data_IF_686836465150
#
_entry.id   IF_686836465150
#
_cell.length_a   1.000
_cell.length_b   1.000
_cell.length_c   1.000
_cell.angle_alpha   90.00
_cell.angle_beta   90.00
_cell.angle_gamma   90.00
#
_symmetry.space_group_name_H-M   'P 1'
#
loop_
_entity.id
_entity.type
_entity.pdbx_description
1 polymer ?
#
# COMPACT_ATOMS: atom_id res chain seq x y z
N UNK A 1 0.25 21.58 17.89
CA UNK A 1 1.28 20.26 17.66
C UNK A 1 2.23 20.64 16.75
N UNK A 2 3.53 19.89 17.01
CA UNK A 2 4.94 19.69 16.57
C UNK A 2 4.64 20.08 15.07
N UNK A 3 5.34 21.18 14.43
CA UNK A 3 5.50 21.35 12.77
C UNK A 3 6.65 20.79 12.75
N UNK A 4 7.42 20.12 11.80
CA UNK A 4 8.50 19.32 11.17
C UNK A 4 9.25 20.60 10.00
N UNK A 5 10.33 20.53 9.57
CA UNK A 5 11.66 21.46 8.98
C UNK A 5 10.48 21.53 7.84
N UNK A 6 9.73 20.48 7.26
CA UNK A 6 8.64 20.82 6.16
C UNK A 6 7.93 21.75 6.15
N UNK A 7 7.06 22.24 7.48
CA UNK A 7 5.99 22.73 7.80
C UNK A 7 4.69 21.68 7.74
N UNK A 8 5.03 20.37 7.78
CA UNK A 8 4.03 19.41 7.93
C UNK A 8 4.02 19.31 9.64
N UNK A 9 2.55 19.17 10.00
CA UNK A 9 2.28 18.50 11.16
C UNK A 9 2.87 17.39 11.40
N UNK A 10 3.57 16.91 12.22
CA UNK A 10 3.66 15.84 12.91
C UNK A 10 2.83 15.18 13.67
N UNK A 11 2.23 13.79 13.40
CA UNK A 11 0.95 13.45 13.45
C UNK A 11 1.48 11.63 13.98
N UNK A 12 2.25 12.01 15.21
CA UNK A 12 2.66 10.24 15.64
C UNK A 12 1.83 9.10 16.12
N UNK A 13 2.23 7.74 15.44
CA UNK A 13 1.53 6.65 15.65
C UNK A 13 1.20 6.55 17.28
N UNK A 14 -0.23 5.87 17.61
CA UNK A 14 -1.00 5.11 16.54
C UNK A 14 -1.66 5.81 16.13
N UNK A 15 -2.53 5.64 14.66
CA UNK A 15 -3.43 5.81 13.54
C UNK A 15 -4.41 5.11 13.61
N UNK A 16 -5.92 5.27 14.06
CA UNK A 16 -6.70 4.94 13.64
C UNK A 16 -7.64 5.80 12.37
N UNK A 17 -7.76 4.85 11.12
CA UNK A 17 -8.15 5.23 10.03
C UNK A 17 -9.77 4.96 9.77
N UNK A 18 -10.54 5.41 9.03
CA UNK A 18 -11.79 5.31 8.41
C UNK A 18 -11.71 5.35 6.75
N UNK A 19 -11.64 4.23 5.55
CA UNK A 19 -12.35 4.97 4.71
C UNK A 19 -13.05 3.23 4.02
N UNK A 20 -12.55 3.45 2.69
CA UNK A 20 -12.97 2.24 1.63
C UNK A 20 -12.26 1.86 1.03
N UNK A 21 -11.79 0.39 0.86
CA UNK A 21 -10.45 -0.43 0.49
C UNK A 21 -10.98 -1.17 -0.70
N UNK A 22 -9.95 -1.41 -1.84
CA UNK A 22 -10.41 -2.55 -2.52
C UNK A 22 -8.89 -3.19 -2.89
N UNK A 23 -8.78 -4.56 -2.40
CA UNK A 23 -7.70 -5.31 -2.64
C UNK A 23 -7.81 -6.68 -3.79
N UNK A 24 -6.69 -6.15 -4.07
CA UNK A 24 -6.41 -7.27 -5.52
C UNK A 24 -5.17 -8.20 -5.22
N UNK A 25 -5.71 -9.50 -5.16
CA UNK A 25 -4.55 -10.60 -5.03
C UNK A 25 -3.60 -10.68 -6.56
N UNK A 26 -2.58 -10.86 -6.30
CA UNK A 26 -1.35 -11.04 -7.11
C UNK A 26 -1.08 -12.98 -7.07
N UNK A 27 -0.54 -13.47 -8.23
CA UNK A 27 0.14 -14.52 -8.37
C UNK A 27 1.00 -14.61 -7.50
N UNK A 28 1.66 -15.43 -7.39
CA UNK A 28 3.18 -15.28 -6.28
C UNK A 28 4.07 -15.52 -6.67
N UNK A 29 5.20 -14.68 -6.42
CA UNK A 29 6.60 -14.54 -7.03
C UNK A 29 7.45 -15.60 -6.43
N UNK A 30 8.02 -16.22 -7.31
CA UNK A 30 9.27 -17.69 -6.56
C UNK A 30 10.14 -16.72 -5.87
N UNK A 31 11.24 -17.48 -5.14
CA UNK A 31 12.00 -16.78 -4.35
C UNK A 31 13.45 -16.80 -5.16
N UNK A 32 13.45 -17.05 -6.26
CA UNK A 32 14.04 -16.79 -7.33
C UNK A 32 14.11 -15.64 -8.44
N UNK A 33 12.62 -15.51 -8.48
CA UNK A 33 12.16 -14.67 -9.23
C UNK A 33 12.94 -13.02 -9.35
N UNK A 34 13.12 -12.49 -10.06
CA UNK A 34 13.23 -10.64 -10.46
C UNK A 34 11.74 -10.00 -9.75
N UNK A 35 11.90 -9.14 -8.74
CA UNK A 35 10.88 -8.09 -8.87
C UNK A 35 10.94 -7.48 -9.94
N UNK A 36 9.12 -7.46 -10.36
CA UNK A 36 8.86 -6.46 -12.10
C UNK A 36 9.41 -5.03 -12.20
N UNK A 37 9.45 -4.77 -13.09
CA UNK A 37 9.89 -3.04 -13.36
C UNK A 37 8.66 -2.61 -12.90
N UNK A 38 9.04 -1.28 -12.29
CA UNK A 38 8.10 -0.24 -11.56
C UNK A 38 8.26 -0.95 -9.92
N UNK A 39 8.38 -1.85 -9.54
CA UNK A 39 8.60 -2.39 -7.46
C UNK A 39 8.72 -1.32 -6.57
N UNK A 40 9.36 -0.95 -7.12
CA UNK A 40 10.12 0.50 -5.47
C UNK A 40 10.50 1.64 -7.05
N UNK A 41 11.26 2.61 -6.27
CA UNK A 41 11.82 4.33 -6.47
C UNK A 41 12.82 3.90 -6.88
N UNK A 42 13.72 4.30 -7.68
CA UNK A 42 15.08 3.96 -7.88
C UNK A 42 15.64 3.92 -7.23
N UNK A 43 16.03 5.02 -5.75
CA UNK A 43 16.42 5.51 -5.00
C UNK A 43 16.60 4.57 -4.06
N UNK A 44 15.47 3.67 -3.89
CA UNK A 44 14.93 2.75 -2.60
C UNK A 44 15.09 1.10 -2.86
N UNK A 45 15.36 1.17 -4.20
CA UNK A 45 15.56 -0.51 -4.67
C UNK A 45 16.18 -1.40 -3.92
N UNK A 46 17.48 -0.55 -3.94
CA UNK A 46 18.51 -1.38 -2.60
C UNK A 46 18.11 -1.51 -1.44
N UNK A 47 17.64 -0.36 -0.63
CA UNK A 47 17.49 -0.72 0.80
C UNK A 47 15.85 -1.78 0.84
N UNK A 48 15.06 -1.35 0.19
CA UNK A 48 13.68 -2.76 0.10
C UNK A 48 13.90 -3.83 -0.63
N UNK A 49 15.03 -3.85 -1.33
CA UNK A 49 15.71 -5.34 -1.71
C UNK A 49 16.43 -6.30 -0.29
N UNK A 50 17.32 -5.27 0.09
CA UNK A 50 18.59 -5.04 1.32
C UNK A 50 17.62 -6.33 2.98
N UNK A 51 18.47 -7.20 3.15
CA UNK A 51 17.94 -6.80 4.50
C UNK A 51 16.90 -8.67 4.80
N UNK A 52 16.67 -9.15 5.21
CA UNK A 52 16.16 -10.47 5.28
C UNK A 52 16.10 -10.70 3.54
N UNK A 53 15.83 -11.87 3.80
CA UNK A 53 15.40 -13.27 2.60
C UNK A 53 14.25 -13.11 1.80
N UNK A 54 14.54 -12.86 0.69
CA UNK A 54 12.95 -13.20 0.23
C UNK A 54 12.32 -14.29 0.09
N UNK A 55 11.35 -14.62 0.10
CA UNK A 55 10.73 -15.74 0.41
C UNK A 55 9.60 -16.09 -0.82
N UNK A 56 9.15 -15.08 -1.53
CA UNK A 56 7.92 -15.18 -2.41
C UNK A 56 7.20 -14.95 -1.66
N UNK A 57 5.87 -15.95 -2.38
CA UNK A 57 4.60 -16.03 -2.11
C UNK A 57 3.64 -15.00 -2.54
N UNK A 58 2.10 -14.96 -2.73
CA UNK A 58 1.60 -14.07 -3.63
C UNK A 58 1.47 -12.59 -3.16
N UNK A 59 1.51 -11.53 -4.04
CA UNK A 59 1.67 -10.63 -3.95
C UNK A 59 0.19 -9.78 -3.65
N UNK A 60 0.19 -8.35 -3.17
CA UNK A 60 -1.11 -7.58 -3.36
C UNK A 60 -1.31 -6.51 -3.92
N UNK A 61 -2.07 -6.22 -4.46
CA UNK A 61 -2.12 -4.69 -4.98
C UNK A 61 -3.04 -3.84 -4.10
N UNK A 62 -3.94 -2.74 -3.32
CA UNK A 62 -4.39 -2.41 -2.01
C UNK A 62 -4.92 -0.53 -2.73
N UNK A 63 -6.03 -0.50 -2.67
CA UNK A 63 -6.06 0.94 -2.74
C UNK A 63 -6.99 1.42 -1.88
N UNK A 64 -6.41 2.45 -1.23
CA UNK A 64 -7.38 2.99 0.10
C UNK A 64 -7.61 4.32 -0.47
N UNK A 65 -9.38 4.71 0.35
CA UNK A 65 -9.54 6.07 0.56
C UNK A 65 -9.95 6.29 1.43
N UNK A 66 -9.06 6.90 2.09
CA UNK A 66 -9.54 7.50 3.54
C UNK A 66 -10.17 8.72 3.81
N UNK A 67 -11.16 8.78 4.77
CA UNK A 67 -12.49 9.67 4.99
C UNK A 67 -11.88 10.43 6.67
N UNK A 68 -11.23 9.42 7.09
CA UNK A 68 -10.89 9.70 8.63
C UNK A 68 -9.13 9.54 8.66
N UNK A 69 -8.28 10.60 8.92
CA UNK A 69 -7.45 9.92 9.67
C UNK A 69 -6.29 11.36 10.74
N UNK A 70 -5.47 11.00 11.10
CA UNK A 70 -4.71 11.96 11.93
C UNK A 70 -4.37 13.19 11.30
N UNK A 71 -4.07 13.33 9.93
CA UNK A 71 -3.58 13.93 8.86
C UNK A 71 -4.71 14.30 7.63
N UNK A 72 -6.25 14.52 8.04
CA UNK A 72 -7.15 14.15 6.77
C UNK A 72 -7.21 13.61 6.20
N UNK A 73 -8.49 13.36 5.04
CA UNK A 73 -8.74 12.20 3.90
C UNK A 73 -7.21 12.46 3.10
N UNK A 74 -7.36 11.39 2.46
CA UNK A 74 -6.15 11.15 1.91
C UNK A 74 -6.55 9.56 0.86
N UNK A 75 -6.51 9.35 -0.32
CA UNK A 75 -5.81 7.90 -1.28
C UNK A 75 -4.40 7.14 -1.01
N UNK A 76 -4.51 6.50 -1.09
CA UNK A 76 -3.51 5.22 -1.04
C UNK A 76 -3.40 4.30 -2.46
N UNK A 77 -2.58 3.63 -2.75
CA UNK A 77 -2.14 2.87 -3.56
C UNK A 77 -0.57 2.13 -3.03
N UNK A 78 -1.08 0.67 -2.66
CA UNK A 78 0.31 -0.01 -1.84
C UNK A 78 0.23 -0.95 -3.24
N UNK A 79 1.50 -1.32 -3.24
CA UNK A 79 2.46 -2.86 -3.56
C UNK A 79 2.54 -3.52 -2.84
N UNK A 80 2.53 -4.96 -2.50
CA UNK A 80 3.49 -5.79 -1.84
C UNK A 80 3.79 -6.99 -2.92
N UNK A 81 4.94 -7.19 -3.22
CA UNK A 81 5.67 -8.45 -3.98
C UNK A 81 5.24 -9.79 -2.87
N UNK A 82 5.20 -9.93 -1.81
CA UNK A 82 5.31 -10.92 -1.38
C UNK A 82 5.61 -11.06 0.29
N UNK A 83 6.85 -11.93 0.74
CA UNK A 83 7.05 -12.24 1.53
C UNK A 83 8.84 -12.51 2.15
N UNK A 84 8.68 -11.62 3.26
CA UNK A 84 10.48 -11.99 3.52
C UNK A 84 10.28 -12.77 5.15
N UNK A 85 11.91 -13.44 4.86
CA UNK A 85 12.35 -13.67 5.99
C UNK A 85 13.46 -13.63 6.78
N UNK A 86 13.51 -13.35 8.06
CA UNK A 86 14.45 -12.19 8.83
C UNK A 86 15.57 -13.07 9.60
N UNK A 87 16.74 -12.17 10.43
CA UNK A 87 17.44 -13.14 10.68
C UNK A 87 17.15 -13.76 12.41
N UNK A 88 16.03 -12.89 13.23
CA UNK A 88 15.03 -13.21 13.83
C UNK A 88 14.71 -14.54 14.10
N UNK A 89 13.61 -15.26 12.46
CA UNK A 89 12.72 -16.15 12.31
C UNK A 89 11.27 -15.21 11.96
N UNK A 90 11.43 -13.93 12.10
CA UNK A 90 10.58 -13.33 11.40
C UNK A 90 10.05 -13.57 9.77
N UNK A 91 8.74 -13.32 9.89
CA UNK A 91 7.93 -14.05 8.51
C UNK A 91 7.45 -12.36 7.89
N UNK A 92 7.42 -11.83 7.36
CA UNK A 92 7.04 -10.47 7.16
C UNK A 92 6.26 -9.93 6.03
N UNK A 93 5.55 -9.46 5.61
CA UNK A 93 5.35 -8.86 3.94
C UNK A 93 6.23 -7.26 4.01
N UNK A 94 6.36 -6.73 3.03
CA UNK A 94 7.34 -5.85 2.79
C UNK A 94 6.58 -4.56 1.76
N UNK A 95 6.38 -3.50 1.98
CA UNK A 95 5.33 -2.70 0.92
C UNK A 95 6.89 -2.05 0.35
N UNK A 96 7.03 -2.23 -1.08
CA UNK A 96 7.99 -2.07 -2.12
C UNK A 96 7.97 -0.64 -2.72
N UNK A 97 6.27 -0.45 -3.59
CA UNK A 97 5.87 0.62 -3.98
C UNK A 97 4.67 1.08 -3.22
N UNK A 98 4.41 2.60 -2.68
CA UNK A 98 3.47 3.14 -2.20
C UNK A 98 2.94 4.60 -2.57
N UNK A 99 2.24 5.00 -2.89
CA UNK A 99 1.90 6.42 -3.22
C UNK A 99 0.62 7.14 -2.71
N UNK A 100 0.74 7.74 -2.13
CA UNK A 100 -0.48 9.00 -1.40
C UNK A 100 -0.89 10.39 -2.08
N UNK A 101 -2.06 10.61 -1.55
CA UNK A 101 -2.44 11.93 -2.53
C UNK A 101 -2.22 13.16 -1.66
N UNK A 102 -1.35 13.16 -0.74
CA UNK A 102 -1.11 14.08 0.32
C UNK A 102 0.44 14.28 0.79
N UNK A 103 1.04 15.36 1.34
CA UNK A 103 2.39 15.11 1.44
C UNK A 103 2.61 14.67 3.24
N UNK A 104 1.53 14.99 3.81
CA UNK A 104 1.52 14.88 4.87
C UNK A 104 1.28 13.30 5.30
N UNK A 105 0.64 12.72 4.76
CA UNK A 105 0.83 11.29 4.63
C UNK A 105 1.81 10.75 4.12
N UNK A 106 2.90 11.22 3.50
CA UNK A 106 3.74 10.58 3.00
C UNK A 106 5.27 11.03 4.26
N UNK A 107 5.25 11.76 4.35
CA UNK A 107 6.08 12.20 5.71
C UNK A 107 5.66 11.80 7.14
N UNK A 108 4.79 11.75 7.49
CA UNK A 108 4.66 11.20 8.76
C UNK A 108 4.26 9.53 8.45
N UNK A 109 3.91 8.84 7.08
CA UNK A 109 4.24 7.39 7.12
C UNK A 109 5.86 6.79 6.97
N UNK A 110 6.80 7.30 6.55
CA UNK A 110 7.85 7.13 6.39
C UNK A 110 8.57 7.29 7.63
N UNK A 111 8.71 8.39 8.29
CA UNK A 111 8.66 8.68 9.85
C UNK A 111 7.75 7.80 10.67
N UNK A 112 6.94 7.35 10.89
CA UNK A 112 6.56 6.48 11.96
C UNK A 112 7.09 4.95 11.11
N UNK A 113 6.72 4.66 10.35
CA UNK A 113 6.82 3.16 9.79
C UNK A 113 7.77 2.64 9.23
N UNK A 114 8.32 3.73 8.33
CA UNK A 114 9.68 3.69 7.10
C UNK A 114 8.55 3.26 6.09
N UNK A 115 7.34 3.23 5.90
CA UNK A 115 6.87 3.19 4.53
C UNK A 115 7.19 3.86 3.55
N UNK A 116 7.53 3.92 2.13
CA UNK A 116 8.00 4.68 1.64
C UNK A 116 6.93 5.14 0.48
N UNK A 117 6.48 5.82 1.06
CA UNK A 117 5.30 6.81 0.13
C UNK A 117 6.10 7.61 -0.33
N UNK A 118 5.21 7.90 -1.66
CA UNK A 118 5.87 9.19 -1.96
C UNK A 118 4.25 9.88 -2.59
N UNK A 119 4.43 10.99 -3.28
CA UNK A 119 2.91 11.73 -3.43
C UNK A 119 2.39 11.96 -4.75
N UNK A 120 1.50 11.29 -5.26
CA UNK A 120 0.82 11.10 -6.21
C UNK A 120 -0.67 11.72 -6.93
N UNK A 121 -1.56 12.14 -8.24
CA UNK A 121 -2.61 12.51 -8.54
C UNK A 121 -3.43 11.59 -8.45
N UNK A 122 -4.68 11.40 -7.26
CA UNK A 122 -5.58 10.36 -7.83
C UNK A 122 -6.89 11.05 -7.97
N UNK A 123 -7.59 9.57 -8.70
CA UNK A 123 -8.68 10.30 -9.65
C UNK A 123 -9.74 8.82 -9.06
N UNK A 124 -10.70 8.65 -8.41
CA UNK A 124 -11.41 7.38 -8.22
C UNK A 124 -13.18 8.34 -8.48
N UNK A 125 -13.23 7.72 -9.50
CA UNK A 125 -15.08 7.91 -9.65
C UNK A 125 -15.92 6.82 -9.66
N UNK A 126 -16.94 6.80 -9.37
CA UNK A 126 -17.65 5.88 -8.83
C UNK A 126 -18.82 6.35 -10.22
N UNK A 127 -19.16 5.12 -10.81
CA UNK A 127 -20.99 4.77 -11.71
C UNK A 127 -21.64 4.55 -10.85
N UNK A 128 -23.08 5.18 -11.73
CA UNK A 128 -24.12 4.77 -11.01
C UNK A 128 -24.28 3.43 -11.28
N UNK A 129 -23.65 2.82 -11.98
CA UNK A 129 -23.69 0.89 -12.15
C UNK A 129 -23.09 0.56 -11.32
N UNK A 130 -22.56 0.91 -9.97
CA UNK A 130 -21.24 1.25 -8.89
C UNK A 130 -19.89 0.92 -9.57
N UNK A 131 -19.98 1.05 -10.84
CA UNK A 131 -18.52 0.46 -11.35
C UNK A 131 -17.30 1.98 -10.69
N UNK A 132 -16.21 1.46 -10.29
CA UNK A 132 -15.37 2.51 -9.89
C UNK A 132 -14.25 2.37 -10.64
N UNK A 133 -13.87 3.33 -11.47
CA UNK A 133 -12.66 3.79 -12.26
C UNK A 133 -11.59 4.28 -11.34
N UNK A 134 -10.11 4.01 -11.04
CA UNK A 134 -9.08 4.43 -10.29
C UNK A 134 -8.06 4.39 -10.89
N UNK A 135 -7.59 5.96 -11.15
CA UNK A 135 -6.03 6.17 -12.32
C UNK A 135 -5.11 6.83 -11.48
N UNK A 136 -3.86 6.87 -11.37
CA UNK A 136 -2.66 7.42 -10.27
C UNK A 136 -1.68 7.97 -11.15
N UNK A 137 -1.21 9.11 -11.37
CA UNK A 137 -0.21 9.69 -12.09
C UNK A 137 0.39 10.40 -11.29
N UNK A 138 1.77 11.11 -12.00
CA UNK A 138 2.54 11.81 -11.51
C UNK A 138 1.90 12.85 -10.88
N UNK A 139 2.39 13.64 -9.84
CA UNK A 139 2.01 15.27 -9.57
C UNK A 139 1.74 15.86 -10.90
N UNK A 140 0.62 16.67 -11.67
CA UNK A 140 0.50 17.25 -12.68
C UNK A 140 0.68 16.80 -13.92
N UNK A 141 0.42 15.48 -14.15
CA UNK A 141 0.76 14.54 -14.97
C UNK A 141 -0.91 14.04 -16.03
N UNK A 142 -0.82 13.95 -17.23
CA UNK A 142 -2.12 13.11 -17.92
C UNK A 142 -2.14 12.04 -17.86
N UNK A 143 -0.94 11.42 -18.15
CA UNK A 143 -0.25 9.83 -18.30
C UNK A 143 -0.47 9.33 -17.10
N UNK A 144 -1.38 8.26 -16.92
CA UNK A 144 -1.16 7.25 -15.44
C UNK A 144 -0.85 6.04 -15.32
N UNK A 145 0.34 6.34 -14.33
CA UNK A 145 0.97 4.82 -14.08
C UNK A 145 0.14 3.65 -13.78
N UNK A 146 -0.73 4.22 -13.29
CA UNK A 146 -1.81 2.99 -12.28
C UNK A 146 -3.58 3.42 -13.06
N UNK A 147 -4.24 2.26 -14.00
CA UNK A 147 -5.10 2.39 -14.26
C UNK A 147 -6.23 1.01 -13.90
N UNK A 148 -7.30 0.87 -13.23
CA UNK A 148 -8.00 -0.26 -13.05
C UNK A 148 -9.46 0.49 -13.04
N UNK A 149 -10.57 0.10 -13.27
CA UNK A 149 -11.78 -0.51 -13.52
C UNK A 149 -12.26 -1.50 -12.35
N UNK A 150 -13.17 -1.35 -11.40
CA UNK A 150 -13.47 -2.07 -10.73
C UNK A 150 -15.16 -2.00 -10.64
N UNK A 151 -15.66 -3.82 -10.78
CA UNK A 151 -17.64 -3.75 -10.42
C UNK A 151 -17.62 -4.45 -10.15
N UNK A 152 -19.30 -4.31 -9.23
CA UNK A 152 -19.62 -5.26 -8.63
C UNK A 152 -20.15 -6.46 -9.36
N UNK A 153 -19.61 -7.63 -8.34
CA UNK A 153 -19.92 -8.66 -9.62
C UNK A 153 -21.55 -9.48 -9.18
N UNK A 154 -22.22 -9.25 -10.05
CA UNK A 154 -23.84 -9.79 -9.67
C UNK A 154 -23.97 -10.50 -9.02
N UNK A 155 -25.08 -10.73 -8.07
CA UNK A 155 -25.36 -11.62 -6.69
C UNK A 155 -24.27 -11.89 -5.73
N UNK A 156 -22.85 -12.22 -6.27
CA UNK A 156 -21.82 -12.32 -5.38
C UNK A 156 -21.43 -11.19 -4.97
N UNK A 157 -21.42 -10.11 -4.76
CA UNK A 157 -20.87 -8.65 -4.43
C UNK A 157 -22.43 -8.71 -3.52
N UNK A 158 -23.22 -9.56 -3.07
CA UNK A 158 -24.35 -9.26 -2.20
C UNK A 158 -23.97 -9.48 -0.71
N UNK A 159 -23.31 -10.60 -1.07
CA UNK A 159 -22.64 -11.37 0.19
C UNK A 159 -21.37 -10.97 0.99
N UNK A 160 -21.68 -10.79 2.65
CA UNK A 160 -21.05 -9.78 3.52
C UNK A 160 -20.39 -11.12 3.56
N UNK A 161 -19.20 -10.61 3.56
CA UNK A 161 -17.85 -11.36 4.14
C UNK A 161 -17.31 -10.75 5.39
N UNK A 162 -17.59 -11.12 6.79
CA UNK A 162 -16.85 -10.46 7.71
C UNK A 162 -15.50 -10.15 7.65
N UNK A 163 -14.84 -9.44 7.75
CA UNK A 163 -13.21 -9.63 7.57
C UNK A 163 -12.52 -9.09 8.67
N UNK A 164 -11.43 -9.49 9.30
CA UNK A 164 -10.55 -9.23 10.39
C UNK A 164 -9.21 -9.80 10.12
N UNK A 165 -8.56 -9.04 10.25
CA UNK A 165 -7.03 -9.75 9.79
C UNK A 165 -6.51 -9.61 11.39
N UNK A 166 -6.78 -9.25 12.71
CA UNK A 166 -6.76 -10.05 13.59
C UNK A 166 -6.39 -11.79 13.69
N UNK A 167 -7.90 -11.94 13.37
CA UNK A 167 -7.79 -13.66 12.92
C UNK A 167 -6.68 -13.91 11.83
N UNK A 168 -5.63 -13.44 11.52
CA UNK A 168 -4.19 -13.52 10.67
C UNK A 168 -3.54 -13.95 11.58
N UNK A 169 -3.35 -13.36 12.58
CA UNK A 169 -2.01 -12.81 13.76
C UNK A 169 -1.10 -12.49 12.61
N UNK A 170 0.04 -12.74 13.29
CA UNK A 170 1.18 -12.34 12.47
C UNK A 170 1.36 -12.70 11.01
N UNK A 171 0.71 -13.17 10.29
CA UNK A 171 0.66 -13.12 8.98
C UNK A 171 0.51 -11.77 8.53
N UNK A 172 -0.60 -10.72 8.59
CA UNK A 172 -0.05 -9.07 8.06
C UNK A 172 0.72 -8.41 8.66
N UNK A 173 1.82 -8.93 9.23
CA UNK A 173 2.80 -8.43 9.53
C UNK A 173 3.71 -7.99 8.60
N UNK A 174 4.11 -6.64 9.04
CA UNK A 174 4.92 -5.66 7.63
C UNK A 174 6.01 -5.31 9.09
N UNK A 175 7.30 -5.21 7.77
CA UNK A 175 8.86 -4.61 8.72
C UNK A 175 9.32 -4.16 7.32
N UNK A 176 9.94 -3.03 7.55
CA UNK A 176 10.15 -2.08 6.58
C UNK A 176 11.90 -1.62 6.96
N UNK A 177 12.66 -1.60 6.09
CA UNK A 177 13.91 -1.59 6.25
C UNK A 177 14.03 0.46 6.73
N UNK A 178 15.24 0.83 7.05
CA UNK A 178 15.12 2.35 6.80
C UNK A 178 15.36 2.72 5.66
N UNK A 179 14.60 4.12 5.57
CA UNK A 179 14.74 4.67 4.33
C UNK A 179 16.14 5.76 4.21
N UNK A 180 16.06 6.01 2.75
CA UNK A 180 16.97 7.21 2.84
C UNK A 180 15.70 8.13 2.52
N UNK A 181 16.49 9.72 2.52
CA UNK A 181 16.05 10.89 2.09
C UNK A 181 15.48 10.64 0.29
N UNK A 182 14.10 11.03 0.09
CA UNK A 182 13.92 10.89 -1.39
C UNK A 182 13.97 12.82 -1.75
N UNK A 183 13.25 12.88 -3.33
CA UNK A 183 13.29 14.29 -4.02
C UNK A 183 12.67 14.79 -3.09
N UNK A 184 11.46 14.83 -2.66
CA UNK A 184 10.66 15.89 -2.44
C UNK A 184 11.21 16.01 -0.52
N UNK A 185 10.51 17.19 -0.26
CA UNK A 185 11.16 17.38 1.42
C UNK A 185 10.52 16.57 1.92
N UNK A 186 9.38 16.04 2.18
CA UNK A 186 8.13 15.00 2.69
C UNK A 186 8.55 13.86 2.34
N UNK A 187 9.92 13.25 1.81
CA UNK A 187 10.51 12.36 1.76
C UNK A 187 11.38 11.48 2.41
N UNK A 188 11.22 11.80 4.23
CA UNK A 188 12.13 11.78 5.19
C UNK A 188 13.11 10.48 5.06
N UNK A 189 14.20 11.10 5.62
CA UNK A 189 14.74 9.40 6.00
C UNK A 189 14.57 9.20 6.96
N UNK A 190 14.93 7.48 7.25
CA UNK A 190 15.26 6.71 8.51
C UNK A 190 16.09 6.46 9.12
N UNK A 191 16.39 5.93 10.23
CA UNK A 191 17.58 5.11 10.55
C UNK A 191 17.50 3.65 11.12
N UNK A 192 16.53 3.27 11.94
CA UNK A 192 16.04 1.80 12.50
C UNK A 192 15.06 1.46 11.51
N UNK A 193 15.06 0.15 11.52
CA UNK A 193 13.88 -0.68 10.69
C UNK A 193 12.58 -0.57 11.52
N UNK A 194 11.49 -0.75 10.72
CA UNK A 194 10.61 -0.68 11.72
C UNK A 194 8.96 -2.11 11.42
N UNK A 195 8.91 -2.59 12.26
CA UNK A 195 8.05 -3.79 12.38
C UNK A 195 6.48 -3.47 12.89
N UNK A 196 5.69 -3.59 12.33
CA UNK A 196 4.40 -2.95 12.35
C UNK A 196 3.17 -4.79 11.88
N UNK A 197 2.14 -4.13 12.97
CA UNK A 197 1.26 -5.30 12.57
C UNK A 197 0.01 -4.58 12.42
N UNK A 198 -0.42 -4.07 10.84
CA UNK A 198 -1.74 -3.18 11.09
C UNK A 198 -2.97 -4.42 11.02
N UNK A 199 -3.74 -3.22 11.90
CA UNK A 199 -5.49 -4.33 12.10
C UNK A 199 -6.24 -3.32 11.24
N UNK A 200 -6.74 -4.55 9.76
CA UNK A 200 -8.00 -4.03 9.24
C UNK A 200 -9.40 -4.62 9.81
N UNK A 201 -10.56 -3.94 9.86
CA UNK A 201 -12.13 -4.71 10.10
C UNK A 201 -12.88 -4.27 9.13
N UNK A 202 -13.64 -4.65 8.55
CA UNK A 202 -14.42 -4.32 7.94
C UNK A 202 -15.59 -5.42 7.03
N UNK A 203 -16.28 -5.05 6.15
CA UNK A 203 -17.05 -6.08 5.04
C UNK A 203 -17.09 -6.25 4.00
N UNK A 204 -16.60 -7.23 3.82
CA UNK A 204 -15.75 -7.72 2.26
C UNK A 204 -17.00 -7.91 1.32
N UNK A 205 -17.06 -7.58 0.01
CA UNK A 205 -17.68 -7.94 -1.32
C UNK A 205 -16.49 -8.47 -2.24
N UNK A 206 -17.22 -8.79 -3.22
CA UNK A 206 -16.38 -9.18 -4.39
C UNK A 206 -16.56 -8.18 -5.45
N UNK A 207 -15.83 -7.45 -5.96
CA UNK A 207 -16.18 -6.93 -7.37
C UNK A 207 -14.98 -7.79 -8.52
N UNK A 208 -15.35 -7.39 -9.48
CA UNK A 208 -14.06 -7.96 -11.00
C UNK A 208 -13.50 -6.92 -10.97
N UNK A 209 -12.43 -7.20 -11.30
CA UNK A 209 -10.92 -6.46 -11.49
C UNK A 209 -10.55 -6.31 -12.64
N UNK A 210 -10.73 -5.50 -14.11
CA UNK A 210 -10.25 -4.91 -14.60
C UNK A 210 -9.08 -4.00 -15.20
N UNK A 211 -7.59 -4.72 -15.10
CA UNK A 211 -6.71 -3.56 -15.61
C UNK A 211 -7.00 -2.95 -16.99
N UNK A 212 -6.53 -1.92 -17.24
CA UNK A 212 -7.03 -1.21 -17.66
C UNK A 212 -5.32 -0.08 -19.00
N UNK A 213 -4.21 -0.71 -18.38
CA UNK A 213 -2.95 -0.48 -19.02
C UNK A 213 -2.20 -1.93 -19.57
N UNK A 214 -2.95 -2.00 -20.67
CA UNK A 214 -2.66 -3.11 -21.97
C UNK A 214 -2.88 -4.84 -21.07
N UNK A 215 -3.76 -4.29 -20.64
CA UNK A 215 -4.40 -6.11 -19.50
C UNK A 215 -3.42 -6.02 -18.45
N UNK A 216 -2.94 -4.53 -17.66
CA UNK A 216 -2.27 -4.92 -16.75
C UNK A 216 -2.16 -3.68 -15.31
N UNK A 217 -2.23 -3.31 -14.59
CA UNK A 217 -2.68 -2.44 -13.70
C UNK A 217 -2.00 -1.10 -13.58
N UNK A 218 -0.10 -1.80 -13.67
CA UNK A 218 0.76 -0.78 -13.60
C UNK A 218 1.26 -0.12 -14.94
N UNK A 219 2.06 0.73 -15.48
CA UNK A 219 3.14 0.91 -16.65
C UNK A 219 4.28 0.19 -16.55
N UNK A 220 4.80 -0.33 -15.45
CA UNK A 220 6.34 -0.85 -15.48
C UNK A 220 6.96 0.13 -15.21
N UNK A 221 7.31 1.30 -15.29
CA UNK A 221 7.71 2.41 -14.73
C UNK A 221 7.51 3.23 -13.67
N UNK A 222 6.48 3.76 -13.46
CA UNK A 222 6.03 4.78 -12.53
C UNK A 222 5.24 3.42 -11.21
N UNK A 223 4.66 2.69 -11.80
CA UNK A 223 4.01 0.95 -11.13
C UNK A 223 4.29 -0.47 -11.67
N UNK A 224 4.38 -1.14 -10.74
CA UNK A 224 4.31 -2.81 -11.16
C UNK A 224 3.60 -2.92 -12.14
N UNK A 225 3.95 -3.44 -13.89
CA UNK A 225 2.74 -3.80 -14.41
C UNK A 225 2.74 -5.14 -14.44
N UNK A 226 1.72 -5.30 -13.10
CA UNK A 226 1.48 -6.86 -12.83
C UNK A 226 -0.24 -7.23 -13.27
N UNK A 227 -0.39 -8.09 -13.44
CA UNK A 227 -1.84 -8.71 -13.35
C UNK A 227 -2.39 -9.37 -12.10
N UNK A 228 -3.44 -8.53 -11.30
CA UNK A 228 -4.27 -9.25 -10.40
C UNK A 228 -4.85 -10.22 -11.17
N UNK A 229 -5.65 -11.09 -9.95
CA UNK A 229 -6.47 -11.59 -10.37
C UNK A 229 -8.31 -10.96 -10.46
N UNK A 230 -8.77 -12.01 -11.68
CA UNK A 230 -9.87 -10.93 -11.96
C UNK A 230 -11.22 -11.11 -10.95
N UNK A 231 -11.13 -10.80 -10.22
CA UNK A 231 -11.66 -10.91 -8.80
C UNK A 231 -10.69 -10.46 -7.35
N UNK A 232 -10.98 -9.34 -7.10
CA UNK A 232 -11.05 -8.86 -6.05
C UNK A 232 -12.34 -8.25 -4.60
N UNK A 233 -11.25 -8.07 -3.90
CA UNK A 233 -12.04 -7.77 -2.43
C UNK A 233 -12.54 -6.53 -2.46
N UNK A 234 -14.07 -5.43 -1.92
CA UNK A 234 -14.17 -4.29 -1.74
C UNK A 234 -14.62 -4.61 -0.30
N UNK A 235 -14.46 -3.41 0.37
CA UNK A 235 -14.99 -2.81 1.95
C UNK A 235 -14.98 -1.48 1.85
N UNK A 236 -16.36 -1.15 1.79
CA UNK A 236 -17.18 -0.04 1.78
C UNK A 236 -16.88 1.17 2.89
N UNK A 237 -16.64 0.23 4.10
CA UNK A 237 -16.73 0.79 5.35
C UNK A 237 -15.88 0.20 5.87
N UNK A 238 -14.55 0.70 6.69
CA UNK A 238 -13.86 -0.13 7.08
C UNK A 238 -12.97 0.89 7.95
N UNK A 239 -12.40 -0.09 9.10
CA UNK A 239 -11.16 0.75 10.38
C UNK A 239 -9.97 0.11 10.58
N UNK A 240 -8.64 0.66 9.85
CA UNK A 240 -7.69 0.22 10.04
C UNK A 240 -7.22 1.03 11.19
N UNK A 241 -6.23 0.00 12.07
CA UNK A 241 -5.42 0.32 13.25
C UNK A 241 -4.01 0.16 12.44
N UNK A 242 -2.90 1.58 12.47
CA UNK A 242 -1.43 1.16 12.72
C UNK A 242 -1.11 1.75 13.74
N UNK A 243 -0.72 0.65 14.55
CA UNK A 243 -0.62 1.30 16.12
C UNK A 243 1.47 1.30 16.10
N UNK A 244 1.40 1.59 17.22
CA UNK A 244 3.14 2.08 17.30
C UNK A 244 3.90 0.93 16.82
N UNK A 245 5.16 1.32 16.08
CA UNK A 245 6.06 0.38 15.26
C UNK A 245 6.98 -0.48 16.40
N UNK A 246 7.75 -1.26 16.31
CA UNK A 246 8.57 -2.09 16.61
C UNK A 246 10.11 -1.41 16.38
N UNK A 247 11.06 -0.49 16.51
CA UNK A 247 11.68 0.06 15.94
C UNK A 247 13.44 -0.94 16.47
N UNK A 248 14.32 -1.28 15.50
CA UNK A 248 15.16 -1.90 15.78
C UNK A 248 16.22 -2.12 14.84
N UNK A 249 17.62 -1.53 15.65
CA UNK A 249 18.75 -1.78 14.69
C UNK A 249 18.86 -2.42 13.09
N UNK A 250 18.66 -4.12 13.44
CA UNK A 250 18.57 -4.44 12.80
C UNK A 250 17.92 -5.96 12.76
N UNK A 251 17.73 -6.03 11.65
CA UNK A 251 16.69 -7.29 10.88
C UNK A 251 16.92 -8.09 10.35
#
# INVERSE_FOLDING_TARGET
>A
MATSETGIIVAPAPWMLKGRVWVFALSGLSQTSSFPAGFAAEHEAEVLTTGGEFIGGPGLVQIVSYSESPVGPYDELIYVPGRWKYKDGTVAHRITRIYVSTQESTENGRRNWNIPKQVADFSITTASNGSTTIIVANPGSSTPFFHVTTTPVPVLSYIPIPFNTRMLGRHSMIVQPPLPAGVRAEEVSTTQWAGLLPLMKGTMRLTSVKPELDGKVGDGEGYPAVVPWSVGGYMGDVILDFGVPELSDDR
#
